data_IF_198619639692
#
_entry.id   IF_198619639692
#
_cell.length_a   1.000
_cell.length_b   1.000
_cell.length_c   1.000
_cell.angle_alpha   90.00
_cell.angle_beta   90.00
_cell.angle_gamma   90.00
#
_symmetry.space_group_name_H-M   'P 1'
#
loop_
_entity.id
_entity.type
_entity.pdbx_description
1 polymer ?
#
# COMPACT_ATOMS: atom_id res chain seq x y z
N UNK A 1 -26.72 11.62 17.46
CA UNK A 1 -25.28 12.14 17.89
C UNK A 1 -24.15 12.14 16.79
N UNK A 2 -23.26 13.07 16.59
CA UNK A 2 -22.76 12.86 15.48
C UNK A 2 -21.18 12.42 16.59
N UNK A 3 -20.36 11.34 16.11
CA UNK A 3 -19.77 10.28 16.93
C UNK A 3 -18.28 10.84 16.11
N UNK A 4 -17.45 10.90 17.13
CA UNK A 4 -16.32 11.11 16.47
C UNK A 4 -15.42 10.19 17.42
N UNK A 5 -14.80 8.97 16.51
CA UNK A 5 -13.67 8.39 16.86
C UNK A 5 -12.07 8.50 16.89
N UNK A 6 -11.16 8.14 17.62
CA UNK A 6 -10.05 8.42 17.73
C UNK A 6 -8.84 7.10 18.00
N UNK A 7 -8.61 6.01 16.78
CA UNK A 7 -8.32 4.54 17.66
C UNK A 7 -6.83 4.70 16.49
N UNK A 8 -6.45 4.13 17.50
CA UNK A 8 -4.46 3.58 17.62
C UNK A 8 -4.92 2.86 16.57
N UNK A 9 -4.14 2.80 15.43
CA UNK A 9 -4.28 2.33 13.87
C UNK A 9 -2.66 1.48 14.58
N UNK A 10 -1.79 1.90 15.09
CA UNK A 10 -0.19 1.34 15.01
C UNK A 10 0.30 2.33 16.29
N UNK A 11 1.18 0.97 17.06
CA UNK A 11 2.35 1.94 18.48
C UNK A 11 2.82 0.77 18.03
N UNK A 12 4.30 1.42 18.14
CA UNK A 12 5.72 0.81 17.53
C UNK A 12 6.70 1.16 18.05
N UNK A 13 7.71 0.50 18.04
CA UNK A 13 9.13 0.56 18.34
C UNK A 13 9.49 0.99 17.43
N UNK A 14 10.78 2.39 17.22
CA UNK A 14 11.14 3.00 16.06
C UNK A 14 12.44 3.50 16.48
N UNK A 15 13.57 2.56 16.80
CA UNK A 15 14.79 3.25 17.60
C UNK A 15 15.57 4.19 16.20
N UNK A 16 15.86 5.17 16.90
CA UNK A 16 16.18 6.02 15.85
C UNK A 16 14.94 7.82 15.71
N UNK A 17 14.23 7.40 16.44
CA UNK A 17 12.85 8.66 16.60
C UNK A 17 13.59 9.28 18.00
N UNK A 18 12.93 9.94 18.27
CA UNK A 18 12.92 11.31 19.35
C UNK A 18 11.88 9.84 20.44
N UNK A 19 12.11 9.54 21.52
CA UNK A 19 10.72 8.57 22.40
C UNK A 19 10.97 7.06 21.50
N UNK A 20 11.53 6.66 20.83
CA UNK A 20 11.80 5.42 20.02
C UNK A 20 10.54 4.77 20.10
N UNK A 21 9.61 5.80 19.77
CA UNK A 21 8.09 4.78 19.53
C UNK A 21 7.40 5.68 18.18
N UNK A 22 6.58 4.90 17.49
CA UNK A 22 5.76 5.88 16.59
C UNK A 22 4.47 5.28 16.57
N UNK A 23 3.43 6.25 16.76
CA UNK A 23 2.51 5.82 17.32
C UNK A 23 1.40 6.40 15.54
N UNK A 24 0.40 5.95 15.37
CA UNK A 24 -0.65 6.09 14.01
C UNK A 24 -1.78 6.10 14.86
N UNK A 25 -2.39 7.53 14.68
CA UNK A 25 -3.52 7.55 15.20
C UNK A 25 -4.77 7.91 13.75
N UNK A 26 -5.86 7.06 13.70
CA UNK A 26 -7.03 7.68 12.70
C UNK A 26 -8.25 8.43 13.17
N UNK A 27 -8.13 9.28 12.93
CA UNK A 27 -9.62 9.92 13.20
C UNK A 27 -10.64 10.11 12.02
N UNK A 28 -11.86 9.48 12.47
CA UNK A 28 -13.29 9.77 12.02
C UNK A 28 -14.12 10.41 13.12
N UNK A 29 -15.23 11.02 11.99
CA UNK A 29 -16.34 11.74 11.92
C UNK A 29 -16.07 13.39 12.22
N UNK A 30 -16.90 13.70 13.49
CA UNK A 30 -16.67 15.27 13.34
C UNK A 30 -15.75 15.75 14.56
N UNK A 31 -14.80 16.07 14.61
CA UNK A 31 -13.87 17.09 15.59
C UNK A 31 -14.36 18.44 16.25
N UNK A 32 -15.44 18.62 16.35
CA UNK A 32 -15.57 19.82 17.10
C UNK A 32 -15.45 20.31 18.54
N UNK A 33 -16.23 21.19 19.63
CA UNK A 33 -15.91 21.64 20.96
C UNK A 33 -16.13 20.71 21.48
N UNK A 34 -17.04 20.17 21.62
CA UNK A 34 -17.59 18.93 22.34
C UNK A 34 -16.27 17.41 22.42
N UNK A 35 -15.70 17.28 21.66
CA UNK A 35 -14.94 16.33 21.12
C UNK A 35 -13.24 17.08 21.51
N UNK A 36 -12.79 17.90 21.25
CA UNK A 36 -11.72 18.37 21.65
C UNK A 36 -11.26 18.03 22.75
N UNK A 37 -11.68 17.39 23.97
CA UNK A 37 -10.99 16.88 25.62
C UNK A 37 -10.69 15.96 24.73
N UNK A 38 -11.25 14.87 24.47
CA UNK A 38 -11.18 13.21 23.99
C UNK A 38 -10.17 13.01 22.81
N UNK A 39 -10.28 13.96 21.66
CA UNK A 39 -8.99 14.47 20.87
C UNK A 39 -7.51 14.32 22.15
N UNK A 40 -7.64 15.59 22.55
CA UNK A 40 -6.84 15.95 23.43
C UNK A 40 -5.70 14.68 24.23
N UNK A 41 -7.14 14.07 25.12
CA UNK A 41 -6.49 12.99 25.42
C UNK A 41 -5.94 11.52 25.36
N UNK A 42 -6.14 11.48 23.88
CA UNK A 42 -5.78 10.84 22.67
C UNK A 42 -4.57 10.74 21.95
N UNK A 43 -4.55 12.45 21.41
CA UNK A 43 -2.83 12.40 21.84
C UNK A 43 -1.76 12.79 22.19
N UNK A 44 -2.71 12.91 23.99
CA UNK A 44 -1.40 12.80 25.30
C UNK A 44 -1.43 11.46 25.80
N UNK A 45 -1.94 10.20 25.48
CA UNK A 45 -2.26 9.16 25.48
C UNK A 45 -0.97 8.14 25.03
N UNK A 46 -0.15 9.19 23.70
CA UNK A 46 0.46 8.53 22.94
C UNK A 46 2.00 8.55 23.58
N UNK A 47 1.90 9.80 24.48
CA UNK A 47 2.94 10.14 25.39
C UNK A 47 4.32 10.76 24.49
N UNK A 48 5.75 9.92 24.71
CA UNK A 48 6.74 10.68 23.83
C UNK A 48 6.97 9.72 22.62
N UNK A 49 5.75 8.97 21.84
CA UNK A 49 5.93 8.78 20.61
C UNK A 49 5.38 9.79 19.60
N UNK A 50 6.30 9.14 18.67
CA UNK A 50 6.24 10.24 16.94
C UNK A 50 5.11 10.04 16.74
N UNK A 51 4.63 10.95 16.05
CA UNK A 51 2.74 10.89 16.12
C UNK A 51 2.60 11.08 14.55
N UNK A 52 1.67 10.15 13.77
CA UNK A 52 0.98 10.21 12.39
C UNK A 52 -0.01 10.34 13.07
N UNK A 53 -1.00 10.99 12.12
CA UNK A 53 -2.31 11.14 12.28
C UNK A 53 -2.93 11.01 10.77
N UNK A 54 -3.78 9.93 10.73
CA UNK A 54 -4.72 9.59 9.22
C UNK A 54 -6.35 10.75 9.65
N UNK A 55 -6.22 11.94 8.52
CA UNK A 55 -7.83 12.74 8.57
C UNK A 55 -8.11 12.55 7.68
N UNK A 56 -8.22 11.31 6.79
CA UNK A 56 -8.86 10.72 5.69
C UNK A 56 -10.60 10.55 6.04
N UNK A 57 -10.39 9.65 7.25
CA UNK A 57 -12.23 9.81 7.54
C UNK A 57 -12.70 10.98 8.39
N UNK A 58 -12.08 11.81 8.25
CA UNK A 58 -12.65 13.35 8.92
C UNK A 58 -13.60 13.85 8.20
N UNK A 59 -15.12 14.16 8.61
CA UNK A 59 -15.91 14.94 8.14
C UNK A 59 -15.66 16.48 8.28
N UNK A 60 -15.58 16.53 9.46
CA UNK A 60 -15.41 18.08 9.47
C UNK A 60 -14.40 18.51 11.24
N UNK A 61 -13.27 19.71 10.93
CA UNK A 61 -12.45 19.49 11.86
C UNK A 61 -12.91 21.00 12.12
N UNK A 62 -13.45 21.63 13.43
CA UNK A 62 -13.27 23.26 13.39
C UNK A 62 -12.15 23.88 14.23
N UNK A 63 -12.31 24.74 15.00
CA UNK A 63 -11.01 26.08 15.03
C UNK A 63 -10.50 24.77 16.54
N UNK A 64 -11.55 24.79 17.48
CA UNK A 64 -11.16 24.43 18.56
C UNK A 64 -10.42 22.72 18.40
N UNK A 65 -10.50 22.10 17.47
CA UNK A 65 -10.12 20.95 17.09
C UNK A 65 -8.59 21.01 16.69
N UNK A 66 -8.37 21.73 15.45
CA UNK A 66 -7.22 22.15 14.90
C UNK A 66 -6.21 22.94 15.92
N UNK A 67 -6.74 24.05 16.92
CA UNK A 67 -5.98 24.50 17.81
C UNK A 67 -5.13 23.01 18.61
N UNK A 68 -6.03 22.28 19.46
CA UNK A 68 -5.51 20.80 19.34
C UNK A 68 -4.49 20.66 18.89
N UNK A 69 -4.70 20.23 17.68
CA UNK A 69 -3.92 19.64 16.05
C UNK A 69 -2.20 20.46 16.68
N UNK A 70 -2.64 21.47 16.56
CA UNK A 70 -1.26 22.84 16.36
C UNK A 70 -1.07 22.66 17.77
N UNK A 71 -1.59 22.62 18.75
CA UNK A 71 -0.68 22.39 20.57
C UNK A 71 -0.19 21.26 20.53
N UNK A 72 0.03 20.22 20.03
CA UNK A 72 0.24 19.16 19.96
C UNK A 72 1.43 19.36 18.78
N UNK A 73 1.57 19.47 18.07
CA UNK A 73 2.48 20.24 17.12
C UNK A 73 3.36 20.97 17.80
N UNK A 74 2.94 21.97 18.37
CA UNK A 74 4.73 22.51 19.51
C UNK A 74 4.54 21.86 20.68
N UNK A 75 4.25 21.15 20.87
CA UNK A 75 4.56 20.20 21.78
C UNK A 75 5.83 19.34 22.01
N UNK A 76 5.09 18.31 20.36
CA UNK A 76 5.98 17.80 19.51
C UNK A 76 7.15 18.08 19.82
N UNK A 77 7.14 19.13 18.44
CA UNK A 77 8.56 19.82 18.02
C UNK A 77 9.78 20.50 19.37
N UNK A 78 9.15 20.35 20.01
CA UNK A 78 10.16 21.46 21.18
C UNK A 78 11.14 20.31 21.26
N UNK A 79 10.48 18.76 20.84
CA UNK A 79 11.27 17.21 21.60
C UNK A 79 11.47 16.99 20.37
N UNK A 80 11.66 17.55 19.59
CA UNK A 80 12.30 17.30 18.17
C UNK A 80 11.31 16.09 17.55
N UNK A 81 10.55 16.42 17.87
CA UNK A 81 8.56 15.32 17.26
C UNK A 81 8.09 16.11 16.77
N UNK A 82 8.10 16.17 14.75
CA UNK A 82 7.32 16.98 14.29
C UNK A 82 5.90 16.41 14.73
N UNK A 83 4.58 16.75 14.47
CA UNK A 83 3.25 15.93 14.38
C UNK A 83 2.99 15.78 12.56
N UNK A 84 2.87 14.99 11.77
CA UNK A 84 2.86 14.58 11.14
C UNK A 84 0.98 14.24 10.64
N UNK A 85 0.65 15.02 10.04
CA UNK A 85 -1.05 14.95 9.34
C UNK A 85 -1.03 14.20 8.03
N UNK A 86 -1.66 13.19 7.87
CA UNK A 86 -2.21 12.38 6.48
C UNK A 86 -3.38 12.45 5.88
N UNK A 87 -3.61 12.53 4.71
CA UNK A 87 -4.66 12.50 4.23
C UNK A 87 -5.54 13.69 4.49
N UNK A 88 -5.37 14.76 4.71
CA UNK A 88 -5.82 16.25 5.21
C UNK A 88 -6.90 16.74 3.87
N UNK A 89 -8.18 16.37 4.20
CA UNK A 89 -9.14 17.55 3.61
C UNK A 89 -9.25 19.10 3.01
N UNK A 90 -8.85 19.70 2.01
CA UNK A 90 -8.93 21.05 1.74
C UNK A 90 -9.36 22.30 2.96
N UNK A 91 -10.92 21.70 3.58
CA UNK A 91 -11.41 21.87 4.03
C UNK A 91 -10.32 22.40 5.39
N UNK A 92 -10.33 21.08 6.33
CA UNK A 92 -9.53 20.90 7.54
C UNK A 92 -8.02 21.57 7.07
N UNK A 93 -7.47 21.78 6.21
CA UNK A 93 -6.04 22.42 6.09
C UNK A 93 -6.45 23.74 5.99
N UNK A 94 -7.05 24.39 5.49
CA UNK A 94 -8.02 25.64 5.80
C UNK A 94 -7.68 25.97 7.24
N UNK A 95 -8.50 25.70 8.07
CA UNK A 95 -8.91 25.40 8.97
C UNK A 95 -7.06 25.60 9.86
N UNK A 96 -6.62 24.74 9.54
CA UNK A 96 -5.26 24.32 10.37
C UNK A 96 -4.55 25.49 10.41
N UNK A 97 -4.23 25.70 8.51
CA UNK A 97 -3.23 26.70 8.29
C UNK A 97 -3.80 28.11 9.34
N UNK A 98 -5.25 28.50 9.05
CA UNK A 98 -5.84 29.64 10.53
C UNK A 98 -5.41 29.06 11.75
N UNK A 99 -5.26 27.96 12.43
CA UNK A 99 -5.06 28.09 13.82
C UNK A 99 -3.74 28.25 14.09
N UNK A 100 -2.74 27.47 13.06
CA UNK A 100 -1.29 27.50 13.31
C UNK A 100 -0.85 29.49 13.78
N UNK A 101 -0.93 30.35 12.99
CA UNK A 101 -0.86 31.65 13.13
C UNK A 101 0.56 32.28 13.56
N UNK A 102 1.76 31.45 13.17
CA UNK A 102 3.02 31.85 13.07
C UNK A 102 4.09 30.83 13.81
N UNK A 103 3.32 29.82 14.08
CA UNK A 103 3.76 28.65 15.18
C UNK A 103 4.21 27.46 13.95
N UNK A 104 5.22 26.36 14.99
CA UNK A 104 5.71 25.45 14.19
C UNK A 104 4.21 24.46 13.96
N UNK A 105 3.74 24.40 12.60
CA UNK A 105 2.50 23.43 12.11
C UNK A 105 2.51 22.16 12.32
N UNK A 106 1.59 21.50 12.11
CA UNK A 106 1.74 19.73 11.96
C UNK A 106 2.30 19.70 10.42
N UNK A 107 3.03 19.11 10.20
CA UNK A 107 3.70 18.47 8.63
C UNK A 107 2.04 17.57 7.65
N UNK A 108 1.98 18.47 7.15
CA UNK A 108 0.84 17.40 5.85
C UNK A 108 1.72 16.71 5.08
N UNK A 109 0.84 15.74 4.76
CA UNK A 109 1.12 14.85 4.01
C UNK A 109 0.37 14.26 3.18
N UNK A 110 0.09 13.85 2.01
CA UNK A 110 -1.01 13.74 1.23
C UNK A 110 -1.58 12.06 1.28
N UNK A 111 -1.10 11.22 2.15
CA UNK A 111 -1.21 9.94 2.77
C UNK A 111 -0.32 8.95 3.69
N UNK A 112 -1.22 8.63 4.81
CA UNK A 112 -0.41 8.29 5.88
C UNK A 112 1.23 7.38 5.21
N UNK A 113 1.05 6.40 4.11
CA UNK A 113 2.41 6.16 3.80
C UNK A 113 2.99 7.19 3.58
N UNK A 114 3.33 8.00 2.84
CA UNK A 114 4.01 9.24 2.50
C UNK A 114 4.57 10.07 4.10
N UNK A 115 3.87 10.14 4.59
CA UNK A 115 3.98 10.50 6.30
C UNK A 115 4.82 9.95 6.87
N UNK A 116 4.31 8.54 6.86
CA UNK A 116 5.39 7.94 7.49
C UNK A 116 6.85 7.10 6.84
N UNK A 117 6.73 7.52 5.44
CA UNK A 117 7.78 7.75 4.76
C UNK A 117 8.90 8.68 5.48
N UNK A 118 7.92 9.62 4.99
CA UNK A 118 9.40 10.51 5.91
C UNK A 118 9.32 10.93 7.41
N UNK A 119 9.01 10.50 8.00
CA UNK A 119 9.49 10.07 9.70
C UNK A 119 10.25 9.00 9.82
N UNK A 120 10.64 7.87 8.68
CA UNK A 120 11.70 7.15 8.80
C UNK A 120 12.71 7.38 8.08
N UNK A 121 12.46 8.23 6.75
CA UNK A 121 13.27 9.14 6.35
C UNK A 121 14.40 9.96 7.33
N UNK A 122 13.42 10.77 7.71
CA UNK A 122 14.55 11.96 9.64
C UNK A 122 15.06 10.65 10.26
N UNK A 123 14.05 9.58 10.76
CA UNK A 123 15.00 9.07 11.81
C UNK A 123 16.28 8.00 11.15
N UNK A 124 16.12 8.15 10.02
CA UNK A 124 17.56 7.62 9.42
C UNK A 124 18.61 8.60 9.02
N UNK A 125 17.99 10.02 9.04
CA UNK A 125 19.20 10.97 8.89
C UNK A 125 19.63 11.67 9.93
N UNK A 126 19.15 11.30 11.75
CA UNK A 126 20.08 11.50 12.88
C UNK A 126 21.41 11.17 13.03
N UNK A 127 21.95 11.71 13.51
CA UNK A 127 23.26 11.20 14.23
C UNK A 127 23.48 10.73 15.44
N UNK A 128 23.44 9.08 15.08
CA UNK A 128 23.93 8.52 16.18
C UNK A 128 25.15 8.28 16.79
N UNK A 129 25.32 8.40 18.24
CA UNK A 129 26.49 8.16 19.06
C UNK A 129 26.10 6.98 19.22
N UNK A 130 27.44 5.68 18.98
CA UNK A 130 27.66 4.60 19.43
C UNK A 130 27.32 3.67 19.19
N UNK A 131 27.19 2.61 18.02
CA UNK A 131 27.75 1.70 18.16
C UNK A 131 27.54 1.47 16.24
N UNK A 132 28.72 1.45 15.29
CA UNK A 132 28.44 1.29 13.94
C UNK A 132 28.05 -0.21 13.13
N UNK A 133 27.95 -1.22 13.84
CA UNK A 133 27.51 -2.72 13.90
C UNK A 133 26.13 -3.25 13.98
N UNK A 134 26.07 -2.92 15.15
CA UNK A 134 24.74 -3.29 15.48
C UNK A 134 23.63 -2.46 15.13
N UNK A 135 23.59 -1.17 14.99
CA UNK A 135 22.73 -0.02 14.06
C UNK A 135 22.50 -0.41 12.77
N UNK A 136 23.22 -0.98 11.66
CA UNK A 136 23.29 -0.44 10.73
C UNK A 136 22.31 -2.16 10.03
N UNK A 137 22.35 -3.24 11.26
CA UNK A 137 21.45 -4.78 11.08
C UNK A 137 20.47 -4.71 11.21
N UNK A 138 20.24 -3.95 12.33
CA UNK A 138 18.70 -3.65 13.02
C UNK A 138 17.13 -2.36 12.82
N UNK A 139 17.92 -1.40 12.36
CA UNK A 139 17.55 -0.19 11.93
C UNK A 139 16.20 -0.14 10.66
N UNK A 140 16.89 -1.06 9.52
CA UNK A 140 16.35 -0.66 7.96
C UNK A 140 15.51 -2.05 8.02
N UNK A 141 15.35 -3.18 8.76
CA UNK A 141 14.75 -4.24 8.63
C UNK A 141 13.49 -4.14 8.97
N UNK A 142 13.30 -3.34 10.02
CA UNK A 142 11.55 -3.52 11.14
C UNK A 142 10.63 -1.97 10.42
N UNK A 143 11.29 -0.97 10.01
CA UNK A 143 10.17 0.18 9.55
C UNK A 143 9.40 0.16 7.89
N UNK A 144 10.68 -1.07 7.39
CA UNK A 144 9.60 -1.70 6.53
C UNK A 144 8.92 -2.75 6.03
N UNK A 145 8.77 -3.77 7.06
CA UNK A 145 7.98 -4.66 7.51
C UNK A 145 7.09 -4.31 8.11
N UNK A 146 6.83 -2.79 8.76
CA UNK A 146 5.96 -2.17 9.61
C UNK A 146 5.16 -1.26 8.45
N UNK A 147 6.00 -0.97 7.51
CA UNK A 147 4.74 -0.48 6.61
C UNK A 147 3.85 -1.53 5.30
N UNK A 148 4.36 -2.74 5.34
CA UNK A 148 3.62 -4.40 5.13
C UNK A 148 2.80 -4.63 6.08
N UNK A 149 2.98 -4.70 7.09
CA UNK A 149 2.41 -5.18 8.53
C UNK A 149 1.51 -4.24 8.54
N UNK A 150 1.10 -2.68 8.49
CA UNK A 150 0.44 -1.96 8.48
C UNK A 150 -0.73 -1.49 7.86
N UNK A 151 -0.08 -1.65 6.18
CA UNK A 151 -1.03 -1.56 4.97
C UNK A 151 -1.78 -3.06 5.07
N UNK A 152 -1.44 -3.84 5.32
CA UNK A 152 -1.93 -5.73 5.79
C UNK A 152 -3.40 -5.62 6.67
N UNK A 153 -2.77 -4.86 7.38
CA UNK A 153 -3.76 -4.82 8.72
C UNK A 153 -4.70 -3.60 8.48
N UNK A 154 -4.24 -3.04 8.06
CA UNK A 154 -5.25 -1.40 7.52
C UNK A 154 -6.10 -2.62 6.43
N UNK A 155 -6.44 -2.88 5.73
CA UNK A 155 -6.99 -3.61 4.52
C UNK A 155 -7.56 -4.82 5.96
N UNK A 156 -7.55 -5.56 6.24
CA UNK A 156 -8.03 -6.49 7.18
C UNK A 156 -9.20 -5.90 7.99
N UNK A 157 -8.96 -4.31 8.64
CA UNK A 157 -9.50 -3.48 9.73
C UNK A 157 -10.70 -2.96 8.98
N UNK A 158 -10.13 -2.08 7.81
CA UNK A 158 -10.77 -1.31 7.01
C UNK A 158 -12.41 -2.86 6.15
N UNK A 159 -12.01 -4.09 5.64
CA UNK A 159 -12.40 -5.21 5.27
C UNK A 159 -13.77 -5.13 6.34
N UNK A 160 -12.95 -5.80 7.82
CA UNK A 160 -14.04 -5.80 8.85
C UNK A 160 -14.58 -4.53 9.92
N UNK A 161 -14.35 -3.78 9.22
CA UNK A 161 -15.83 -2.60 9.26
C UNK A 161 -16.66 -2.19 8.20
N UNK A 162 -16.05 -2.36 7.04
CA UNK A 162 -16.99 -2.40 5.84
C UNK A 162 -18.01 -3.51 5.77
N UNK A 163 -17.69 -4.93 6.64
CA UNK A 163 -18.84 -6.21 6.83
C UNK A 163 -19.49 -5.81 8.21
N UNK A 164 -19.69 -5.80 9.24
CA UNK A 164 -19.87 -4.83 9.98
C UNK A 164 -21.37 -3.95 9.77
N UNK A 165 -20.06 -2.46 8.93
CA UNK A 165 -21.51 -1.80 8.73
C UNK A 165 -22.27 -2.28 7.90
N UNK A 166 -22.12 -2.89 6.42
CA UNK A 166 -23.10 -3.30 5.36
C UNK A 166 -23.62 -4.91 5.57
N UNK A 167 -24.05 -5.32 6.77
CA UNK A 167 -24.51 -6.34 7.50
C UNK A 167 -24.63 -6.31 8.82
N UNK A 168 -24.62 -5.37 9.61
CA UNK A 168 -24.92 -5.32 10.98
C UNK A 168 -23.86 -6.51 11.73
N UNK A 169 -23.00 -6.77 11.70
CA UNK A 169 -22.22 -8.24 12.37
C UNK A 169 -21.88 -7.53 13.39
N UNK A 170 -22.48 -8.09 14.32
CA UNK A 170 -22.18 -8.03 15.83
C UNK A 170 -20.50 -8.23 16.20
N UNK A 171 -19.98 -7.44 16.32
CA UNK A 171 -18.33 -7.51 16.65
C UNK A 171 -17.53 -8.14 15.87
N UNK A 172 -16.28 -7.39 15.88
CA UNK A 172 -15.02 -7.91 14.80
C UNK A 172 -14.52 -9.06 14.33
N UNK A 173 -14.63 -10.27 15.34
CA UNK A 173 -14.27 -11.31 15.73
C UNK A 173 -15.19 -12.40 14.42
N UNK A 174 -16.46 -12.16 14.60
CA UNK A 174 -17.36 -12.21 13.60
C UNK A 174 -17.22 -11.93 11.97
N UNK A 175 -16.91 -10.85 11.48
CA UNK A 175 -16.40 -10.29 10.11
C UNK A 175 -15.22 -10.72 9.67
N UNK A 176 -14.32 -11.25 10.88
CA UNK A 176 -12.83 -11.77 10.51
C UNK A 176 -13.16 -12.96 10.38
N UNK A 177 -14.07 -13.88 11.12
CA UNK A 177 -13.95 -15.43 11.02
C UNK A 177 -14.99 -15.33 9.71
N UNK A 178 -15.94 -14.36 9.07
CA UNK A 178 -16.78 -14.87 7.89
C UNK A 178 -15.52 -14.86 6.17
N UNK A 179 -14.47 -13.69 6.64
CA UNK A 179 -13.80 -13.24 5.26
C UNK A 179 -12.93 -14.62 5.61
N UNK A 180 -12.38 -14.94 6.53
CA UNK A 180 -11.26 -16.42 6.41
C UNK A 180 -11.86 -17.24 5.88
N UNK A 181 -12.86 -17.63 6.21
CA UNK A 181 -14.25 -18.93 5.66
C UNK A 181 -14.09 -18.76 4.33
N UNK A 182 -14.41 -17.82 4.11
CA UNK A 182 -14.97 -17.65 2.46
C UNK A 182 -13.54 -17.91 1.46
N UNK A 183 -12.29 -17.16 2.11
CA UNK A 183 -11.05 -16.87 1.40
C UNK A 183 -10.20 -18.33 1.54
N UNK A 184 -10.16 -18.82 2.59
CA UNK A 184 -10.23 -20.46 2.26
C UNK A 184 -10.91 -21.51 1.69
N UNK A 185 -12.29 -21.22 1.42
CA UNK A 185 -13.27 -22.02 0.85
C UNK A 185 -12.97 -21.51 -1.10
N UNK A 186 -12.56 -20.53 -1.84
CA UNK A 186 -12.20 -20.23 -2.99
C UNK A 186 -10.61 -20.19 -3.26
N UNK A 187 -10.02 -20.72 -2.22
CA UNK A 187 -8.99 -20.72 -2.44
C UNK A 187 -7.43 -19.13 -2.56
N UNK A 188 -8.02 -18.23 -1.55
CA UNK A 188 -7.72 -17.11 -1.98
C UNK A 188 -7.19 -16.56 -0.43
N UNK A 189 -6.04 -16.11 -0.62
CA UNK A 189 -5.36 -15.50 0.58
C UNK A 189 -6.65 -14.29 1.73
N UNK A 190 -6.56 -14.09 2.45
CA UNK A 190 -7.48 -13.15 3.22
C UNK A 190 -7.52 -11.99 3.05
N UNK A 191 -6.12 -11.59 2.84
CA UNK A 191 -5.74 -10.17 2.83
C UNK A 191 -6.53 -9.46 1.19
N UNK A 192 -6.63 -10.43 0.18
CA UNK A 192 -6.66 -10.60 -1.07
C UNK A 192 -8.22 -10.22 -1.48
N UNK A 193 -9.08 -11.11 -0.31
CA UNK A 193 -10.43 -10.99 -0.39
C UNK A 193 -10.74 -9.93 0.58
N UNK A 194 -10.16 -9.40 1.29
CA UNK A 194 -10.45 -8.02 2.44
C UNK A 194 -9.83 -7.18 1.40
N UNK A 195 -9.10 -6.71 0.30
CA UNK A 195 -8.99 -5.59 -0.12
C UNK A 195 -10.15 -5.45 -0.92
N UNK A 196 -10.55 -6.98 -1.83
CA UNK A 196 -11.66 -6.60 -2.71
C UNK A 196 -12.99 -6.37 -1.87
N UNK A 197 -13.21 -6.49 -0.70
CA UNK A 197 -14.17 -6.12 0.03
C UNK A 197 -13.97 -4.44 0.75
N UNK A 198 -12.95 -4.02 0.36
CA UNK A 198 -12.73 -2.47 0.94
C UNK A 198 -13.35 -1.90 -0.19
N UNK A 199 -12.87 -2.22 -1.44
CA UNK A 199 -12.37 -1.03 -2.53
C UNK A 199 -14.35 -1.38 -3.62
N UNK A 200 -14.55 -2.43 -3.21
CA UNK A 200 -15.86 -2.64 -3.77
C UNK A 200 -17.20 -2.56 -3.44
N UNK A 201 -17.74 -1.65 -3.65
CA UNK A 201 -19.12 -1.27 -3.18
C UNK A 201 -20.28 -2.34 -2.70
N UNK A 202 -21.24 -2.09 -1.52
CA UNK A 202 -22.31 -3.32 -1.61
C UNK A 202 -23.24 -3.14 -3.13
N UNK A 203 -23.69 -4.17 -3.20
CA UNK A 203 -24.75 -4.17 -3.87
C UNK A 203 -26.34 -3.56 -3.28
N UNK A 204 -26.96 -3.24 -4.58
CA UNK A 204 -28.60 -2.70 -4.25
C UNK A 204 -29.16 -3.42 -3.09
N UNK A 205 -29.84 -3.31 -2.09
CA UNK A 205 -30.26 -4.35 -1.34
C UNK A 205 -31.70 -5.38 -2.46
N UNK A 206 -31.75 -6.21 -2.38
CA UNK A 206 -31.93 -7.60 -3.00
C UNK A 206 -31.70 -7.85 -4.31
N UNK A 207 -30.68 -7.60 -4.81
CA UNK A 207 -29.94 -7.46 -6.00
C UNK A 207 -28.66 -8.89 -5.58
N UNK A 208 -28.19 -9.33 -7.01
CA UNK A 208 -27.06 -9.73 -6.33
C UNK A 208 -25.96 -8.72 -6.85
N UNK A 209 -24.95 -9.46 -6.57
CA UNK A 209 -23.57 -8.40 -6.32
C UNK A 209 -22.78 -8.50 -7.62
N UNK A 210 -22.65 -9.68 -8.27
CA UNK A 210 -22.27 -9.82 -9.60
C UNK A 210 -23.16 -10.48 -10.48
N UNK A 211 -24.00 -9.96 -11.52
CA UNK A 211 -24.92 -11.00 -12.37
C UNK A 211 -24.36 -11.61 -13.51
N UNK A 212 -22.75 -11.96 -13.27
CA UNK A 212 -22.32 -12.10 -14.28
C UNK A 212 -22.92 -13.88 -14.66
N UNK A 213 -22.64 -13.97 -16.43
CA UNK A 213 -23.03 -15.76 -17.01
C UNK A 213 -22.07 -16.87 -17.04
N UNK A 214 -21.96 -16.89 -15.01
CA UNK A 214 -21.51 -17.99 -14.45
C UNK A 214 -19.77 -18.09 -14.66
N UNK A 215 -19.25 -19.13 -14.01
CA UNK A 215 -17.71 -19.29 -14.06
C UNK A 215 -17.20 -19.43 -15.48
N UNK A 216 -16.18 -18.30 -15.67
CA UNK A 216 -15.50 -18.14 -17.16
C UNK A 216 -14.13 -19.02 -16.98
N UNK A 217 -13.63 -20.41 -17.70
CA UNK A 217 -12.19 -20.90 -17.77
C UNK A 217 -11.20 -19.67 -17.75
N UNK A 218 -10.10 -20.08 -17.02
CA UNK A 218 -9.25 -18.86 -17.09
C UNK A 218 -8.54 -19.03 -18.47
N UNK A 219 -7.63 -17.89 -18.80
CA UNK A 219 -7.20 -17.99 -19.97
C UNK A 219 -6.38 -18.85 -19.80
N UNK A 220 -5.76 -18.87 -21.02
CA UNK A 220 -3.83 -19.77 -21.45
C UNK A 220 -3.36 -19.08 -21.24
N UNK A 221 -2.23 -18.96 -20.25
CA UNK A 221 -0.99 -18.40 -20.36
C UNK A 221 -0.11 -19.08 -20.42
N UNK A 222 0.83 -18.91 -21.50
CA UNK A 222 2.33 -19.63 -22.05
C UNK A 222 3.57 -19.58 -21.51
N UNK A 223 3.58 -18.48 -19.97
CA UNK A 223 4.78 -19.07 -19.61
C UNK A 223 4.40 -20.03 -18.15
N UNK A 224 3.03 -20.05 -17.64
CA UNK A 224 2.87 -21.12 -16.58
C UNK A 224 2.71 -22.70 -17.00
N UNK A 225 3.99 -23.95 -16.64
CA UNK A 225 4.13 -25.14 -16.34
C UNK A 225 3.15 -25.34 -15.58
N UNK A 226 2.27 -26.59 -15.97
CA UNK A 226 1.40 -27.58 -15.04
C UNK A 226 0.30 -27.96 -15.46
N UNK A 227 -0.21 -28.63 -15.07
CA UNK A 227 -1.60 -29.49 -14.81
C UNK A 227 -2.86 -28.71 -15.23
N UNK A 228 -3.13 -28.05 -16.51
CA UNK A 228 -3.87 -26.99 -16.54
C UNK A 228 -5.17 -27.00 -15.97
N UNK A 229 -5.72 -28.32 -15.24
CA UNK A 229 -6.89 -28.53 -14.49
C UNK A 229 -6.72 -28.08 -12.35
N UNK A 230 -5.62 -27.30 -12.22
CA UNK A 230 -5.06 -26.87 -11.16
C UNK A 230 -5.40 -25.43 -11.40
N UNK A 231 -6.50 -24.53 -10.77
CA UNK A 231 -6.57 -23.49 -10.77
C UNK A 231 -5.51 -22.91 -9.46
N UNK A 232 -4.38 -21.71 -10.33
CA UNK A 232 -3.14 -21.02 -9.55
C UNK A 232 -3.86 -19.91 -8.53
N UNK A 233 -3.00 -19.74 -7.55
CA UNK A 233 -3.19 -18.72 -6.84
C UNK A 233 -2.74 -17.45 -7.25
N UNK A 234 -3.25 -16.34 -7.10
CA UNK A 234 -2.28 -14.92 -7.37
C UNK A 234 -0.97 -15.11 -7.31
N UNK A 235 -0.69 -15.13 -5.88
CA UNK A 235 1.00 -15.51 -5.88
C UNK A 235 1.69 -16.07 -6.55
N UNK A 236 1.52 -17.52 -7.20
CA UNK A 236 2.21 -18.80 -7.55
C UNK A 236 1.89 -18.40 -9.01
N UNK A 237 0.92 -17.52 -10.14
CA UNK A 237 0.98 -16.83 -11.00
C UNK A 237 2.29 -15.76 -11.25
N UNK A 238 1.98 -14.52 -9.94
CA UNK A 238 2.85 -14.13 -10.41
C UNK A 238 4.48 -13.98 -10.57
N UNK A 239 4.73 -15.45 -9.30
CA UNK A 239 6.05 -15.92 -9.35
C UNK A 239 6.29 -16.34 -10.66
N UNK A 240 5.23 -17.09 -11.62
CA UNK A 240 5.49 -17.77 -12.81
C UNK A 240 6.08 -16.62 -13.77
N UNK A 241 4.99 -15.27 -14.00
CA UNK A 241 5.08 -14.10 -14.76
C UNK A 241 6.39 -13.81 -13.93
N UNK A 242 7.01 -13.06 -13.25
CA UNK A 242 8.56 -12.88 -12.96
C UNK A 242 9.59 -13.49 -13.29
N UNK A 243 9.68 -15.04 -13.23
CA UNK A 243 10.08 -16.20 -13.95
C UNK A 243 10.68 -15.93 -15.29
N UNK A 244 9.35 -15.45 -15.72
CA UNK A 244 9.49 -16.00 -17.47
C UNK A 244 9.97 -14.34 -17.81
N UNK A 245 9.55 -13.91 -17.04
CA UNK A 245 10.49 -12.55 -17.42
C UNK A 245 11.99 -12.14 -17.10
N UNK A 246 12.40 -13.04 -16.17
CA UNK A 246 13.91 -12.97 -15.88
C UNK A 246 14.52 -13.80 -17.06
N UNK A 247 13.83 -15.27 -17.59
CA UNK A 247 14.09 -15.81 -18.82
C UNK A 247 14.38 -15.47 -19.89
N UNK A 248 13.55 -14.22 -20.04
CA UNK A 248 13.25 -13.02 -21.50
C UNK A 248 14.62 -12.66 -21.65
N UNK A 249 14.67 -11.85 -20.83
CA UNK A 249 16.11 -10.81 -20.29
C UNK A 249 17.35 -10.91 -19.95
N UNK A 250 17.31 -12.47 -19.51
CA UNK A 250 18.47 -13.06 -19.18
C UNK A 250 19.28 -12.36 -17.84
N UNK A 251 18.22 -12.55 -16.77
CA UNK A 251 18.78 -11.69 -15.70
C UNK A 251 18.13 -12.33 -14.46
N UNK A 252 18.78 -12.45 -12.88
CA UNK A 252 18.15 -12.99 -12.26
C UNK A 252 17.22 -11.69 -11.03
N UNK A 253 17.26 -11.01 -11.69
CA UNK A 253 16.36 -9.69 -10.79
C UNK A 253 15.20 -9.07 -11.59
N UNK A 254 13.82 -9.52 -10.91
CA UNK A 254 13.14 -9.18 -11.36
C UNK A 254 11.98 -9.24 -10.43
N UNK A 255 11.11 -7.81 -10.81
CA UNK A 255 9.78 -7.75 -9.71
C UNK A 255 8.80 -7.53 -10.61
N UNK A 256 7.73 -8.15 -9.94
CA UNK A 256 6.06 -7.68 -11.16
C UNK A 256 5.10 -6.93 -9.57
N UNK A 257 5.02 -5.36 -9.81
CA UNK A 257 4.07 -4.31 -9.03
C UNK A 257 2.94 -4.52 -9.33
N UNK A 258 1.87 -4.76 -8.66
CA UNK A 258 0.23 -4.52 -8.84
C UNK A 258 -0.13 -3.43 -8.79
N UNK A 259 -1.44 -2.47 -9.17
CA UNK A 259 -1.59 -1.19 -9.14
C UNK A 259 -2.50 -0.99 -7.87
N UNK A 260 -2.23 -0.74 -6.65
CA UNK A 260 -4.10 -0.10 -6.21
C UNK A 260 -4.75 0.34 -6.36
N UNK A 261 -5.79 -0.04 -6.48
CA UNK A 261 -7.09 0.69 -6.93
C UNK A 261 -7.33 1.84 -5.90
N UNK A 262 -7.24 2.48 -5.00
CA UNK A 262 -7.70 3.50 -3.92
C UNK A 262 -6.76 4.69 -4.23
N UNK A 263 -5.33 4.34 -4.36
CA UNK A 263 -4.14 5.18 -4.37
C UNK A 263 -3.50 5.94 -5.42
N UNK A 264 -3.61 4.49 -6.54
CA UNK A 264 -2.92 4.19 -7.78
C UNK A 264 -1.07 4.06 -7.77
N UNK A 265 -1.04 3.17 -5.70
CA UNK A 265 0.54 3.15 -5.55
C UNK A 265 0.60 1.93 -6.33
N UNK A 266 2.17 1.68 -6.74
CA UNK A 266 2.53 0.45 -7.22
C UNK A 266 2.64 -0.82 -5.88
N UNK A 267 1.87 -1.86 -5.68
CA UNK A 267 3.16 -3.12 -5.09
C UNK A 267 3.26 -4.09 -5.28
N UNK A 268 4.93 -3.88 -4.88
CA UNK A 268 5.92 -5.03 -5.11
C UNK A 268 4.98 -6.68 -4.22
N UNK A 269 4.23 -7.25 -5.36
CA UNK A 269 3.81 -8.73 -5.17
C UNK A 269 4.43 -9.87 -5.55
N UNK A 270 5.58 -10.10 -6.24
CA UNK A 270 6.32 -10.90 -6.35
C UNK A 270 7.80 -10.39 -6.65
N UNK A 271 8.92 -11.06 -6.47
CA UNK A 271 10.48 -10.43 -6.73
C UNK A 271 11.38 -11.53 -6.41
N UNK A 272 12.82 -11.27 -7.38
CA UNK A 272 13.62 -12.49 -7.17
C UNK A 272 15.33 -11.54 -6.86
N UNK A 273 15.86 -12.19 -6.92
CA UNK A 273 17.45 -11.45 -6.96
C UNK A 273 17.50 -10.40 -6.00
N UNK A 274 16.77 -9.60 -5.54
CA UNK A 274 17.03 -8.18 -4.36
C UNK A 274 17.28 -9.20 -2.99
N UNK A 275 17.94 -8.20 -2.39
CA UNK A 275 18.33 -8.25 -0.53
C UNK A 275 16.73 -7.67 0.21
N UNK A 276 16.70 -8.33 0.83
CA UNK A 276 15.26 -8.24 1.63
C UNK A 276 15.11 -6.30 2.01
N UNK A 277 16.25 -5.56 2.25
CA UNK A 277 16.03 -4.55 2.62
C UNK A 277 15.47 -3.42 1.35
N UNK A 278 15.84 -4.15 -0.25
CA UNK A 278 15.58 -3.30 -1.52
C UNK A 278 13.68 -3.41 -1.98
N UNK A 279 13.69 -4.98 -1.31
CA UNK A 279 12.31 -5.34 -1.04
C UNK A 279 11.34 -4.15 -0.82
N UNK A 280 11.73 -4.38 0.86
CA UNK A 280 11.08 -3.26 1.85
C UNK A 280 11.05 -2.05 1.26
N UNK A 281 12.09 -1.59 0.57
CA UNK A 281 12.01 -0.11 0.19
C UNK A 281 11.25 0.25 -0.83
N UNK A 282 11.24 -0.65 -1.60
CA UNK A 282 10.38 -0.48 -2.93
C UNK A 282 9.08 -1.12 -2.77
N UNK A 283 8.61 -2.09 -1.84
CA UNK A 283 7.61 -2.52 -1.19
C UNK A 283 5.95 -2.11 -2.05
N UNK A 284 6.20 -0.73 -1.61
CA UNK A 284 5.04 0.24 -2.13
C UNK A 284 5.55 1.32 -2.84
N UNK A 285 5.62 1.73 -3.75
CA UNK A 285 5.95 2.88 -4.25
C UNK A 285 4.65 3.73 -5.44
N UNK A 286 5.19 5.13 -5.11
CA UNK A 286 4.15 5.83 -5.74
C UNK A 286 4.46 6.48 -7.51
N UNK A 287 3.67 6.43 -8.03
CA UNK A 287 3.98 6.65 -9.17
C UNK A 287 5.02 7.73 -9.39
N UNK A 288 5.15 8.79 -8.93
CA UNK A 288 6.26 9.75 -8.93
C UNK A 288 7.54 9.74 -9.60
N UNK A 289 8.17 8.84 -8.84
CA UNK A 289 9.53 8.80 -8.96
C UNK A 289 10.69 8.10 -9.24
N UNK A 290 10.34 6.94 -9.62
CA UNK A 290 10.66 5.73 -10.23
C UNK A 290 10.40 5.27 -11.58
N UNK A 291 11.14 4.76 -12.20
CA UNK A 291 11.12 4.00 -13.95
C UNK A 291 10.06 3.46 -14.02
N UNK A 292 9.45 2.79 -12.83
CA UNK A 292 8.58 1.77 -13.20
C UNK A 292 6.79 2.30 -12.83
N UNK A 293 7.11 3.55 -11.20
CA UNK A 293 5.98 4.70 -12.09
C UNK A 293 5.62 5.86 -12.54
N UNK A 294 6.83 6.03 -13.74
CA UNK A 294 6.68 6.68 -14.87
C UNK A 294 6.11 5.83 -15.92
N UNK A 295 6.88 4.60 -16.36
CA UNK A 295 5.68 3.42 -16.91
C UNK A 295 4.50 3.01 -16.84
N UNK A 296 4.19 3.13 -15.63
CA UNK A 296 2.33 3.41 -15.08
C UNK A 296 2.21 4.44 -15.81
N UNK A 297 2.49 5.48 -15.25
CA UNK A 297 1.74 6.83 -15.61
C UNK A 297 1.73 6.89 -17.25
N UNK A 298 2.64 6.50 -18.34
CA UNK A 298 2.77 6.88 -19.51
C UNK A 298 2.13 5.84 -20.21
N UNK A 299 1.75 4.84 -19.22
CA UNK A 299 0.93 3.35 -19.90
C UNK A 299 2.05 2.57 -21.12
N UNK A 300 2.93 3.26 -21.25
CA UNK A 300 4.38 2.89 -22.08
C UNK A 300 5.20 2.09 -21.32
N UNK A 301 6.13 1.19 -22.30
CA UNK A 301 7.48 0.94 -21.66
C UNK A 301 8.59 2.01 -21.40
N UNK A 302 9.30 1.41 -20.40
CA UNK A 302 10.15 2.48 -19.85
C UNK A 302 11.76 1.70 -19.74
N UNK A 303 12.49 2.03 -20.38
CA UNK A 303 13.88 1.51 -20.49
C UNK A 303 14.97 1.99 -19.88
N UNK A 304 15.91 2.28 -19.00
CA UNK A 304 16.57 2.93 -18.20
C UNK A 304 18.13 2.24 -18.55
N UNK A 305 19.15 2.86 -19.54
CA UNK A 305 20.00 2.35 -19.97
C UNK A 305 21.30 2.63 -18.42
N UNK A 306 21.28 3.64 -17.66
CA UNK A 306 22.35 3.51 -16.02
C UNK A 306 21.50 4.25 -15.36
N UNK A 307 21.04 3.75 -14.21
CA UNK A 307 20.53 4.51 -13.28
C UNK A 307 21.74 5.27 -12.54
N UNK A 308 23.04 5.21 -13.05
CA UNK A 308 23.68 6.43 -12.02
C UNK A 308 23.32 7.60 -12.73
N UNK A 309 23.04 8.09 -14.05
CA UNK A 309 22.44 9.13 -14.75
C UNK A 309 21.14 9.49 -15.49
N UNK A 310 20.07 8.27 -15.13
CA UNK A 310 18.94 8.89 -15.88
C UNK A 310 18.20 9.84 -14.96
N UNK A 311 17.74 10.65 -14.97
CA UNK A 311 16.83 11.66 -14.57
C UNK A 311 15.99 11.22 -14.34
N UNK A 312 15.09 10.21 -14.71
CA UNK A 312 13.91 9.45 -14.07
C UNK A 312 13.99 9.17 -12.39
N UNK A 313 14.57 8.47 -12.37
CA UNK A 313 15.20 8.56 -10.42
C UNK A 313 15.38 9.72 -9.59
N UNK A 314 14.59 10.42 -8.83
CA UNK A 314 15.09 11.23 -7.60
C UNK A 314 16.35 10.89 -6.70
N UNK A 315 16.84 11.27 -6.21
CA UNK A 315 18.29 11.12 -5.42
C UNK A 315 18.04 10.21 -4.57
N UNK A 316 16.77 9.92 -3.80
CA UNK A 316 16.64 8.73 -2.88
C UNK A 316 16.84 7.39 -3.06
N UNK A 317 15.78 7.67 -4.44
CA UNK A 317 15.93 6.20 -4.93
C UNK A 317 16.71 5.31 -5.88
N UNK A 318 17.41 6.62 -6.47
CA UNK A 318 18.78 6.68 -7.31
C UNK A 318 19.91 5.77 -5.94
N UNK A 319 19.71 6.40 -5.34
CA UNK A 319 20.79 6.09 -4.36
C UNK A 319 20.49 4.66 -3.67
N UNK A 320 19.08 4.14 -3.56
CA UNK A 320 18.40 2.53 -2.88
C UNK A 320 19.26 1.68 -3.91
N UNK A 321 18.76 2.14 -5.09
CA UNK A 321 18.76 0.95 -6.31
C UNK A 321 20.30 0.98 -6.88
N UNK A 322 21.29 1.72 -6.67
CA UNK A 322 22.54 2.22 -6.64
C UNK A 322 23.14 1.10 -5.58
N UNK A 323 22.81 1.00 -4.17
CA UNK A 323 23.55 0.31 -3.23
C UNK A 323 23.36 -1.12 -3.42
N UNK A 324 22.29 -1.49 -4.12
CA UNK A 324 21.78 -3.18 -4.56
C UNK A 324 22.67 -3.27 -6.05
N UNK A 325 23.48 -2.52 -6.78
CA UNK A 325 23.90 -2.89 -7.81
C UNK A 325 23.28 -2.36 -8.68
N UNK A 326 22.25 -2.04 -8.99
CA UNK A 326 21.30 -2.54 -9.88
C UNK A 326 22.05 -0.93 -10.54
N UNK A 327 22.55 -1.19 -12.38
CA UNK A 327 22.70 -0.02 -13.23
C UNK A 327 21.79 -0.01 -14.23
N UNK A 328 20.99 -0.76 -14.58
CA UNK A 328 19.93 -0.75 -16.23
C UNK A 328 18.41 -0.98 -15.42
N UNK A 329 17.94 -1.06 -15.90
CA UNK A 329 16.48 -1.22 -15.76
C UNK A 329 15.63 -1.26 -16.94
N UNK A 330 14.37 -2.08 -16.74
CA UNK A 330 13.42 -2.39 -18.34
C UNK A 330 12.06 -2.47 -17.17
N UNK A 331 10.80 -1.46 -17.77
CA UNK A 331 9.65 -1.77 -16.75
C UNK A 331 8.69 -1.78 -18.17
N UNK A 332 7.53 -2.42 -17.97
CA UNK A 332 6.69 -3.09 -18.97
C UNK A 332 5.54 -3.30 -18.31
N UNK A 333 4.44 -2.38 -18.48
CA UNK A 333 3.06 -2.39 -18.44
C UNK A 333 2.31 -3.74 -18.50
N UNK A 334 1.79 -4.13 -17.47
CA UNK A 334 0.32 -5.53 -17.26
C UNK A 334 -0.50 -4.30 -18.17
N UNK A 335 -1.42 -4.92 -19.16
CA UNK A 335 -2.61 -3.76 -19.73
C UNK A 335 -3.87 -4.51 -18.40
N UNK A 336 -4.55 -3.52 -18.40
CA UNK A 336 -5.82 -3.91 -17.97
C UNK A 336 -7.25 -3.45 -18.72
N UNK A 337 -8.55 -3.93 -18.72
CA UNK A 337 -9.55 -4.09 -19.33
C UNK A 337 -9.92 -2.11 -19.55
N UNK A 338 -9.85 -1.00 -18.22
CA UNK A 338 -10.02 0.29 -18.28
C UNK A 338 -9.06 0.72 -19.43
N UNK A 339 -7.99 0.16 -19.83
CA UNK A 339 -7.15 1.05 -21.00
C UNK A 339 -6.49 1.82 -20.35
N UNK A 340 -6.24 1.27 -19.23
CA UNK A 340 -4.99 1.66 -18.67
C UNK A 340 -3.99 0.70 -17.59
N UNK A 341 -2.59 0.41 -17.10
CA UNK A 341 -2.51 -0.64 -16.87
C UNK A 341 -2.44 -0.86 -15.27
N UNK A 342 -2.95 -2.24 -15.06
CA UNK A 342 -2.89 -2.91 -13.76
C UNK A 342 -2.29 -3.62 -12.53
N UNK A 343 -0.67 -3.09 -13.29
CA UNK A 343 0.67 -3.45 -13.12
C UNK A 343 1.42 -3.44 -13.96
N UNK A 344 2.98 -3.40 -13.31
CA UNK A 344 4.31 -3.45 -13.63
C UNK A 344 5.50 -4.42 -13.14
N UNK A 345 5.74 -5.19 -14.56
CA UNK A 345 7.31 -6.60 -14.58
C UNK A 345 8.27 -5.53 -15.24
N UNK A 346 9.09 -5.57 -14.41
CA UNK A 346 10.44 -5.03 -14.03
C UNK A 346 11.30 -5.77 -14.00
N UNK A 347 12.50 -5.74 -14.53
CA UNK A 347 14.03 -6.75 -14.70
C UNK A 347 14.95 -5.60 -14.73
N UNK A 348 15.97 -6.23 -14.06
CA UNK A 348 17.14 -5.19 -13.79
C UNK A 348 18.51 -5.90 -13.85
N UNK A 349 19.59 -5.07 -14.44
CA UNK A 349 20.68 -5.52 -14.45
C UNK A 349 21.91 -5.36 -13.52
N UNK A 350 22.73 -5.60 -13.37
CA UNK A 350 24.18 -4.99 -12.41
C UNK A 350 24.87 -4.03 -13.66
N UNK A 351 24.85 -4.10 -14.44
CA UNK A 351 25.58 -3.36 -15.75
C UNK A 351 24.70 -2.39 -16.38
N UNK A 352 25.57 -1.00 -16.73
CA UNK A 352 24.84 -0.07 -18.01
C UNK A 352 24.39 -0.92 -18.93
N UNK A 353 24.02 -0.26 -20.01
CA UNK A 353 23.48 -0.51 -21.15
C UNK A 353 23.20 -1.72 -21.78
N UNK A 354 22.63 -2.13 -20.97
CA UNK A 354 21.53 -3.45 -21.11
C UNK A 354 20.91 -3.00 -22.61
N UNK A 355 21.29 -4.03 -23.78
CA UNK A 355 20.51 -3.57 -25.53
C UNK A 355 19.30 -4.94 -25.44
N UNK A 356 18.61 -4.59 -25.13
CA UNK A 356 17.43 -5.63 -25.35
C UNK A 356 17.14 -5.71 -27.09
N UNK A 357 17.46 -6.89 -27.62
CA UNK A 357 16.70 -7.26 -28.90
C UNK A 357 15.08 -7.12 -29.12
N UNK A 358 14.55 -6.70 -30.51
CA UNK A 358 13.32 -6.72 -30.77
C UNK A 358 12.69 -8.12 -30.03
N UNK A 359 13.05 -9.44 -30.54
CA UNK A 359 12.87 -10.15 -29.79
C UNK A 359 12.03 -10.64 -28.68
N UNK A 360 13.24 -9.99 -27.55
CA UNK A 360 12.84 -9.75 -26.50
C UNK A 360 11.47 -9.06 -25.83
N UNK A 361 12.34 -7.65 -26.39
CA UNK A 361 10.90 -6.90 -26.55
C UNK A 361 9.30 -7.14 -26.35
N UNK A 362 9.00 -8.05 -27.80
CA UNK A 362 7.95 -8.28 -28.00
C UNK A 362 7.94 -9.15 -27.28
N UNK A 363 8.64 -10.57 -27.00
CA UNK A 363 8.03 -11.31 -25.99
C UNK A 363 7.68 -10.97 -24.40
N UNK A 364 8.44 -9.54 -24.05
CA UNK A 364 7.54 -9.46 -22.76
C UNK A 364 6.58 -8.60 -22.62
N UNK A 365 6.23 -8.18 -24.01
CA UNK A 365 5.37 -7.90 -24.21
C UNK A 365 4.00 -8.50 -24.65
N UNK A 366 3.97 -9.53 -25.15
CA UNK A 366 3.36 -10.79 -25.60
C UNK A 366 3.18 -11.82 -23.74
N UNK A 367 4.02 -11.78 -22.82
CA UNK A 367 4.02 -11.69 -21.51
C UNK A 367 2.87 -11.19 -20.81
N UNK A 368 3.45 -9.63 -20.66
CA UNK A 368 2.50 -8.99 -19.96
C UNK A 368 1.59 -8.29 -20.47
N UNK A 369 0.64 -8.77 -21.34
CA UNK A 369 -0.99 -8.68 -22.18
C UNK A 369 -1.45 -10.14 -22.07
N UNK A 370 -0.74 -11.29 -22.01
CA UNK A 370 -1.24 -12.55 -21.39
C UNK A 370 -1.73 -12.71 -19.72
N UNK A 371 -0.75 -12.06 -18.93
CA UNK A 371 -0.85 -11.71 -17.99
C UNK A 371 -1.84 -10.75 -17.08
N UNK A 372 -2.48 -9.58 -18.38
CA UNK A 372 -3.35 -8.49 -17.86
C UNK A 372 -4.98 -9.63 -17.76
N UNK A 373 -4.73 -10.16 -19.29
CA UNK A 373 -5.96 -11.29 -19.71
C UNK A 373 -6.50 -11.92 -18.50
N UNK A 374 -5.14 -12.65 -17.86
CA UNK A 374 -5.15 -13.39 -16.50
C UNK A 374 -5.89 -12.70 -15.23
N UNK A 375 -5.52 -11.81 -14.75
CA UNK A 375 -5.61 -11.11 -14.14
C UNK A 375 -7.12 -10.07 -13.78
N UNK A 376 -7.57 -9.83 -15.17
CA UNK A 376 -8.80 -9.44 -14.82
C UNK A 376 -10.02 -10.62 -15.21
N UNK A 377 -9.60 -11.93 -15.51
CA UNK A 377 -10.45 -13.39 -15.57
C UNK A 377 -10.42 -13.34 -14.18
N UNK A 378 -8.93 -13.30 -13.19
CA UNK A 378 -8.99 -13.73 -11.60
C UNK A 378 -9.80 -12.57 -11.17
N UNK A 379 -9.71 -11.57 -11.30
CA UNK A 379 -10.76 -10.39 -10.48
C UNK A 379 -12.46 -10.50 -10.83
N UNK A 380 -12.66 -10.22 -12.37
CA UNK A 380 -14.01 -10.30 -12.73
C UNK A 380 -14.68 -12.14 -12.50
N UNK A 381 -13.95 -12.86 -11.88
CA UNK A 381 -14.49 -14.55 -11.77
C UNK A 381 -14.02 -14.82 -10.47
N UNK A 382 -13.50 -15.06 -10.12
CA UNK A 382 -12.72 -15.95 -9.11
C UNK A 382 -12.80 -14.80 -7.81
N UNK A 383 -12.98 -13.73 -8.16
CA UNK A 383 -13.07 -12.49 -6.84
C UNK A 383 -14.21 -11.73 -6.41
N UNK A 384 -15.02 -11.98 -7.49
CA UNK A 384 -16.22 -11.47 -7.73
C UNK A 384 -17.19 -13.12 -7.31
N UNK A 385 -17.09 -13.98 -7.49
CA UNK A 385 -17.55 -14.97 -6.64
C UNK A 385 -17.44 -15.40 -5.45
N UNK A 386 -16.17 -14.90 -5.00
CA UNK A 386 -16.02 -14.75 -3.40
C UNK A 386 -16.79 -13.92 -2.66
N UNK A 387 -16.98 -12.74 -3.40
CA UNK A 387 -17.36 -11.53 -3.12
C UNK A 387 -18.92 -11.65 -2.75
N UNK A 388 -19.51 -12.46 -3.95
CA UNK A 388 -20.78 -12.83 -3.57
C UNK A 388 -21.18 -13.99 -3.15
N UNK A 389 -20.62 -14.72 -2.63
CA UNK A 389 -20.44 -16.20 -1.72
C UNK A 389 -20.20 -15.14 -0.01
N UNK A 390 -19.30 -14.61 0.00
CA UNK A 390 -19.28 -13.80 1.04
C UNK A 390 -20.92 -12.77 1.30
N UNK A 391 -21.65 -12.22 0.23
CA UNK A 391 -22.39 -11.41 0.55
C UNK A 391 -23.53 -12.29 1.25
N UNK A 392 -23.77 -13.16 0.49
CA UNK A 392 -24.62 -14.58 0.68
C UNK A 392 -24.66 -15.00 2.14
N UNK A 393 -23.66 -15.76 2.63
CA UNK A 393 -23.24 -15.81 3.98
C UNK A 393 -23.66 -14.64 4.74
N UNK A 394 -23.17 -13.56 4.48
CA UNK A 394 -23.32 -12.31 5.69
C UNK A 394 -24.91 -11.87 6.15
N UNK A 395 -25.32 -11.92 4.94
CA UNK A 395 -27.04 -11.73 5.07
C UNK A 395 -27.94 -12.99 5.72
N UNK A 396 -27.15 -14.01 5.63
CA UNK A 396 -27.74 -15.71 6.33
C UNK A 396 -27.57 -15.56 8.10
N UNK A 397 -28.82 -15.05 9.00
CA UNK A 397 -28.49 -15.67 10.38
C UNK A 397 -27.83 -16.48 10.67
N UNK A 398 -26.68 -16.96 12.00
CA UNK A 398 -25.92 -18.08 12.16
C UNK A 398 -27.22 -19.35 12.43
N UNK A 399 -27.41 -20.25 12.26
CA UNK A 399 -28.06 -21.84 12.41
C UNK A 399 -27.95 -21.92 13.73
#
# INVERSE_FOLDING_TARGET
MQHFTCDTVADLAVPGLAGGRLTVLALSGFVDAASRDGLAAALAAAGSAQLVVDLSGLRLLSSAGAEVLCGAARTGAAHGRALCLAGCPAQAAAVLARAAEDRAAPEQYASVAAALAAVIAAAVAAPVVTDPDLTDRYLRADALRLRHAVHGRALDARAEGALTERYGLRGPTRARGLLRSVAREHGLATVELAAAVAHTPPPRPGEKWFPGDGPAAPPAVRFVSGPRDRTLSLSAFLDALRDAVCGITHTDMANVQLIDADDHTLRMESHCGYPAEFVRFFAVVDDTTTACGQAARKSARVVVDDVATASVFDEPSRAAVLAVHIRSVQCTPIPGVAGGPQGMVSTHHTRPGHTYTPGELDALDGVAREAGEWLDWYRGSRLEDALEDLHRRAQSPPA
#
